data_IF_980998694345
#
_entry.id   IF_980998694345
#
_cell.length_a   1.000
_cell.length_b   1.000
_cell.length_c   1.000
_cell.angle_alpha   90.00
_cell.angle_beta   90.00
_cell.angle_gamma   90.00
#
_symmetry.space_group_name_H-M   'P 1'
#
loop_
_entity.id
_entity.type
_entity.pdbx_description
1 polymer ?
#
# COMPACT_ATOMS: atom_id res chain seq x y z
N UNK A 1 -8.39 -16.67 -3.15
CA UNK A 1 -8.53 -15.08 -3.80
C UNK A 1 -8.29 -15.15 -5.04
N UNK A 2 -9.18 -13.86 -6.14
CA UNK A 2 -8.31 -13.83 -7.19
C UNK A 2 -7.03 -12.71 -6.98
N UNK A 3 -6.39 -12.36 -7.56
CA UNK A 3 -4.73 -11.43 -7.53
C UNK A 3 -5.47 -9.75 -7.98
N UNK A 4 -5.03 -9.09 -6.71
CA UNK A 4 -4.71 -7.72 -6.96
C UNK A 4 -4.09 -6.68 -7.34
N UNK A 5 -4.16 -5.75 -8.44
CA UNK A 5 -3.72 -4.75 -9.04
C UNK A 5 -3.65 -3.79 -8.69
N UNK A 6 -2.40 -3.33 -8.00
CA UNK A 6 -1.69 -2.37 -6.95
C UNK A 6 -0.61 -1.51 -7.94
N UNK A 7 -0.56 -0.15 -7.42
CA UNK A 7 0.42 0.26 -8.04
C UNK A 7 0.94 0.87 -7.18
N UNK A 8 2.41 0.43 -6.85
CA UNK A 8 3.57 1.05 -6.07
C UNK A 8 3.58 2.43 -6.23
N UNK A 9 3.97 3.42 -4.55
CA UNK A 9 4.77 4.68 -4.32
C UNK A 9 5.62 4.77 -5.57
N UNK A 10 6.16 3.75 -6.36
CA UNK A 10 7.32 4.16 -7.09
C UNK A 10 6.95 4.22 -8.85
N UNK A 11 5.17 3.99 -8.63
CA UNK A 11 4.57 3.78 -9.93
C UNK A 11 4.63 2.45 -10.48
N UNK A 12 5.03 1.66 -10.29
CA UNK A 12 5.38 0.33 -10.51
C UNK A 12 4.30 -0.41 -10.13
N UNK A 13 3.35 -0.83 -11.31
CA UNK A 13 2.34 -2.36 -11.66
C UNK A 13 2.89 -3.13 -10.72
N UNK A 14 1.98 -3.83 -10.10
CA UNK A 14 2.32 -5.27 -8.87
C UNK A 14 1.44 -5.99 -9.14
N UNK A 15 1.28 -6.99 -9.60
CA UNK A 15 0.13 -8.36 -9.31
C UNK A 15 0.53 -9.27 -7.50
N UNK A 16 -0.60 -8.58 -7.03
CA UNK A 16 -0.06 -8.98 -5.37
C UNK A 16 -1.26 -10.21 -5.06
N UNK A 17 -1.25 -11.33 -5.09
CA UNK A 17 -2.01 -12.28 -4.51
C UNK A 17 -2.20 -12.32 -3.00
N UNK A 18 -3.42 -12.28 -2.19
CA UNK A 18 -3.65 -11.64 -1.10
C UNK A 18 -2.97 -12.99 -0.19
N UNK A 19 -2.88 -14.05 -0.49
CA UNK A 19 -2.66 -14.99 0.41
C UNK A 19 -1.57 -15.30 0.48
N UNK A 20 -0.57 -14.82 -0.44
CA UNK A 20 1.16 -14.32 -0.19
C UNK A 20 1.37 -13.03 0.40
N UNK A 21 0.56 -13.12 1.38
CA UNK A 21 0.83 -11.40 1.76
C UNK A 21 1.32 -12.33 3.36
N UNK A 22 2.12 -11.91 4.05
CA UNK A 22 2.89 -12.36 5.18
C UNK A 22 2.30 -11.65 5.86
N UNK A 23 2.12 -9.76 6.21
CA UNK A 23 2.04 -8.82 6.39
C UNK A 23 1.77 -7.56 6.10
N UNK A 24 1.57 -6.79 6.35
CA UNK A 24 1.18 -5.14 6.38
C UNK A 24 1.02 -4.23 7.07
N UNK A 25 1.97 -3.01 7.18
CA UNK A 25 2.29 -2.70 8.36
C UNK A 25 2.43 -0.97 7.78
N UNK A 26 1.77 -0.22 8.23
CA UNK A 26 1.78 1.56 8.21
C UNK A 26 2.96 2.45 8.12
N UNK A 27 3.94 2.69 7.17
CA UNK A 27 5.00 3.39 7.34
C UNK A 27 5.21 4.79 7.41
N UNK A 28 3.93 5.16 7.16
CA UNK A 28 3.57 6.91 6.76
C UNK A 28 2.69 6.99 7.49
N UNK A 29 2.42 8.00 8.21
CA UNK A 29 0.78 8.28 8.66
C UNK A 29 0.21 8.75 7.82
N UNK A 30 -0.91 9.19 7.67
CA UNK A 30 -2.17 10.00 6.95
C UNK A 30 -1.94 11.80 7.86
N UNK A 31 -0.84 12.65 7.17
CA UNK A 31 -0.78 13.72 7.67
C UNK A 31 -2.09 14.90 7.24
N UNK A 32 -2.65 15.11 8.73
CA UNK A 32 -4.04 16.20 7.99
C UNK A 32 -3.18 17.66 7.64
N UNK A 33 -3.55 17.83 6.29
CA UNK A 33 -3.00 19.05 5.35
C UNK A 33 -3.35 20.49 6.59
N UNK A 34 -2.15 21.41 6.79
CA UNK A 34 -2.83 22.48 7.61
C UNK A 34 -2.93 23.63 6.36
N UNK A 35 -3.72 24.62 6.86
CA UNK A 35 -4.44 26.09 5.97
C UNK A 35 -3.74 26.38 4.57
N UNK A 36 -2.30 25.65 4.75
CA UNK A 36 -1.25 26.17 3.44
C UNK A 36 -0.66 24.49 2.42
N UNK A 37 -0.77 23.61 2.90
CA UNK A 37 -0.54 22.34 2.56
C UNK A 37 -1.15 21.41 2.80
N UNK A 38 -1.12 20.76 1.37
CA UNK A 38 -2.58 19.63 1.07
C UNK A 38 -1.71 18.49 2.28
N UNK A 39 -2.54 17.42 2.50
CA UNK A 39 -2.00 16.41 3.64
C UNK A 39 -1.50 15.44 2.75
N UNK A 40 -0.75 14.41 3.15
CA UNK A 40 0.07 13.67 2.77
C UNK A 40 -1.26 12.49 3.38
N UNK A 41 -1.24 11.44 2.29
CA UNK A 41 -1.66 9.89 2.22
C UNK A 41 -0.63 9.18 3.19
N UNK A 42 -1.59 7.99 3.92
CA UNK A 42 -0.56 7.48 4.52
C UNK A 42 0.10 6.09 3.73
N UNK A 43 1.49 5.97 3.49
CA UNK A 43 1.75 4.75 3.22
C UNK A 43 1.74 3.45 4.06
N UNK A 44 1.63 2.40 2.73
CA UNK A 44 1.81 1.29 3.71
C UNK A 44 2.98 0.15 2.58
N UNK A 45 3.35 -1.05 3.68
CA UNK A 45 4.45 -1.43 3.12
C UNK A 45 3.87 -3.21 3.47
N UNK A 46 3.37 -3.39 2.43
CA UNK A 46 3.25 -4.75 1.89
C UNK A 46 4.31 -6.01 2.05
N UNK A 47 4.29 -6.64 3.03
CA UNK A 47 5.10 -7.81 2.82
C UNK A 47 5.18 -9.05 2.71
N UNK A 48 5.82 -9.83 1.33
CA UNK A 48 5.38 -10.86 0.93
C UNK A 48 5.78 -12.04 1.08
N UNK A 49 5.33 -13.07 1.29
CA UNK A 49 6.17 -14.42 2.09
C UNK A 49 7.09 -15.04 1.08
N UNK A 50 7.50 -14.46 0.10
CA UNK A 50 8.71 -14.81 -0.50
C UNK A 50 10.16 -13.71 0.40
N UNK A 51 9.92 -12.74 1.02
CA UNK A 51 10.35 -11.64 0.89
C UNK A 51 10.52 -10.12 0.06
N UNK A 52 9.69 -10.48 -0.33
CA UNK A 52 9.46 -9.07 -1.13
C UNK A 52 8.46 -8.25 -0.29
N UNK A 53 8.55 -7.21 -0.61
CA UNK A 53 8.28 -5.84 0.16
C UNK A 53 7.92 -4.64 -0.62
N UNK A 54 6.16 -4.55 -0.69
CA UNK A 54 5.71 -3.38 -1.93
C UNK A 54 5.24 -2.06 -0.68
N UNK A 55 5.75 -1.43 -1.21
CA UNK A 55 5.27 0.13 -0.70
C UNK A 55 4.11 0.40 -1.52
N UNK A 56 2.63 0.81 -0.99
CA UNK A 56 1.29 1.75 -2.03
C UNK A 56 0.60 2.52 -0.77
N UNK A 57 0.07 3.49 -1.45
CA UNK A 57 -0.73 4.22 -1.61
C UNK A 57 -1.76 3.63 0.17
N UNK A 58 -2.49 4.51 0.65
CA UNK A 58 -3.75 4.06 1.52
C UNK A 58 -4.58 3.86 0.21
N UNK A 59 -5.06 4.54 -0.79
CA UNK A 59 -5.86 3.87 -1.81
C UNK A 59 -5.81 3.22 -2.52
N UNK A 60 -4.35 2.57 -2.39
CA UNK A 60 -4.03 1.08 -3.05
C UNK A 60 -4.47 -0.10 -1.80
N UNK A 61 -3.93 0.13 -0.53
CA UNK A 61 -4.00 -0.74 0.30
C UNK A 61 -5.21 -1.54 0.74
N UNK A 62 -6.67 0.02 -0.13
CA UNK A 62 -7.71 -0.37 0.92
C UNK A 62 -8.39 -1.43 -0.53
N UNK A 63 -7.53 -1.25 -1.49
CA UNK A 63 -8.14 -2.47 -2.80
C UNK A 63 -8.06 -4.21 -2.18
N UNK A 64 -6.80 -4.54 -0.97
CA UNK A 64 -6.75 -5.47 -0.64
C UNK A 64 -7.78 -5.60 0.17
N UNK A 65 -8.55 -4.79 1.11
CA UNK A 65 -9.65 -5.33 1.79
C UNK A 65 -10.90 -5.02 1.42
N UNK A 66 -11.16 -5.84 -0.18
CA UNK A 66 -12.38 -5.33 -0.58
C UNK A 66 -12.38 -6.38 -1.83
#
# INVERSE_FOLDING_TARGET
MKPVDLTTTDGIHVEINPNAISEIVEVEEKEPGFLFFPGKDAVYEIHMVDREVYRVTQDEHDKLNH
#
